data_IF_541223954484
#
_entry.id   IF_541223954484
#
_cell.length_a   1.000
_cell.length_b   1.000
_cell.length_c   1.000
_cell.angle_alpha   90.00
_cell.angle_beta   90.00
_cell.angle_gamma   90.00
#
_symmetry.space_group_name_H-M   'P 1'
#
loop_
_entity.id
_entity.type
_entity.pdbx_description
1 polymer ?
#
# COMPACT_ATOMS: atom_id res chain seq x y z
N UNK A 1 -12.28 11.08 -45.58
CA UNK A 1 -12.84 12.58 -44.66
C UNK A 1 -12.20 11.78 -43.22
N UNK A 2 -11.33 12.56 -43.20
CA UNK A 2 -10.95 12.24 -41.24
C UNK A 2 -11.85 11.91 -40.42
N UNK A 3 -10.66 11.44 -39.86
CA UNK A 3 -10.81 11.12 -37.77
C UNK A 3 -10.76 9.93 -37.54
N UNK A 4 -9.97 9.19 -36.65
CA UNK A 4 -10.24 8.60 -35.66
C UNK A 4 -8.36 7.82 -35.75
N UNK A 5 -7.56 8.85 -35.02
CA UNK A 5 -6.20 8.87 -34.65
C UNK A 5 -6.25 8.61 -32.93
N UNK A 6 -7.38 9.02 -32.71
CA UNK A 6 -7.54 9.00 -31.35
C UNK A 6 -7.20 7.67 -30.48
N UNK A 7 -7.19 6.60 -31.10
CA UNK A 7 -7.10 5.02 -29.78
C UNK A 7 -5.32 4.99 -29.49
N UNK A 8 -4.37 5.68 -29.80
CA UNK A 8 -3.29 5.74 -29.48
C UNK A 8 -2.73 6.72 -28.23
N UNK A 9 -3.37 6.49 -27.19
CA UNK A 9 -2.90 7.05 -26.47
C UNK A 9 -3.86 6.26 -24.40
N UNK A 10 -3.92 5.14 -24.85
CA UNK A 10 -4.90 4.81 -23.64
C UNK A 10 -3.97 3.88 -23.17
N UNK A 11 -2.36 3.64 -23.89
CA UNK A 11 -1.65 2.54 -23.10
C UNK A 11 -0.51 3.09 -22.50
N UNK A 12 -0.66 4.24 -21.56
CA UNK A 12 0.60 4.85 -20.53
C UNK A 12 0.28 3.46 -19.38
N UNK A 13 1.63 2.56 -20.02
CA UNK A 13 2.85 2.02 -19.13
C UNK A 13 1.35 1.50 -17.79
N UNK A 14 1.76 0.05 -18.05
CA UNK A 14 1.74 -0.80 -16.28
C UNK A 14 3.09 -1.09 -15.94
N UNK A 15 4.16 0.08 -16.56
CA UNK A 15 5.18 -0.34 -15.99
C UNK A 15 5.31 0.42 -14.09
N UNK A 16 6.16 -0.63 -13.20
CA UNK A 16 6.19 -0.69 -11.86
C UNK A 16 6.87 0.91 -11.96
N UNK A 17 6.12 1.49 -11.08
CA UNK A 17 6.48 3.31 -10.34
C UNK A 17 7.81 2.92 -9.71
N UNK A 18 8.04 1.94 -9.25
CA UNK A 18 9.47 1.42 -8.44
C UNK A 18 9.58 0.28 -9.04
N UNK A 19 11.10 0.07 -9.17
CA UNK A 19 11.67 -1.07 -9.72
C UNK A 19 12.75 -1.55 -8.37
N UNK A 20 12.57 -2.47 -7.99
CA UNK A 20 13.58 -3.03 -6.92
C UNK A 20 15.09 -3.71 -7.88
N UNK A 21 16.11 -3.28 -7.67
CA UNK A 21 17.20 -4.00 -8.09
C UNK A 21 17.60 -5.04 -7.77
N UNK A 22 18.18 -4.59 -6.33
CA UNK A 22 19.38 -6.04 -5.59
C UNK A 22 18.36 -5.61 -3.82
N UNK A 23 18.04 -7.22 -3.96
CA UNK A 23 18.03 -7.34 -2.24
C UNK A 23 19.30 -7.11 -1.19
N UNK A 24 19.66 -6.74 -0.05
CA UNK A 24 20.52 -6.16 1.03
C UNK A 24 20.83 -4.88 0.76
N UNK A 25 19.97 -3.42 0.71
CA UNK A 25 20.76 -2.15 0.70
C UNK A 25 21.80 -2.26 1.36
N UNK A 26 22.77 -1.05 1.60
CA UNK A 26 24.12 -1.06 2.22
C UNK A 26 23.12 0.08 3.44
N UNK A 27 23.87 0.55 4.13
CA UNK A 27 23.26 1.27 5.39
C UNK A 27 23.28 2.75 5.03
N UNK A 28 24.14 3.32 3.98
CA UNK A 28 24.19 4.76 3.57
C UNK A 28 22.79 4.67 2.32
N UNK A 29 22.78 3.07 1.36
CA UNK A 29 21.75 3.42 0.34
C UNK A 29 20.18 3.92 1.24
N UNK A 30 19.89 2.89 2.56
CA UNK A 30 18.92 3.09 3.61
C UNK A 30 18.91 4.42 3.84
N UNK A 31 19.44 5.13 4.37
CA UNK A 31 19.87 5.84 5.09
C UNK A 31 19.15 7.05 3.82
N UNK A 32 19.64 6.92 2.86
CA UNK A 32 19.38 7.81 1.63
C UNK A 32 17.69 7.72 1.18
N UNK A 33 17.67 6.49 1.03
CA UNK A 33 16.32 6.14 0.60
C UNK A 33 15.26 6.69 1.78
N UNK A 34 15.42 6.04 3.34
CA UNK A 34 14.96 7.28 4.19
C UNK A 34 14.84 8.88 4.14
N UNK A 35 16.22 9.37 3.70
CA UNK A 35 15.48 10.18 4.19
C UNK A 35 14.71 11.32 2.58
N UNK A 36 14.57 10.51 1.48
CA UNK A 36 14.18 11.28 0.81
C UNK A 36 12.63 10.92 0.93
N UNK A 37 11.99 9.60 1.62
CA UNK A 37 10.97 9.81 1.72
C UNK A 37 10.24 10.57 2.85
N UNK A 38 11.27 10.52 3.94
CA UNK A 38 10.95 11.57 4.76
C UNK A 38 10.83 12.96 4.59
N UNK A 39 11.32 13.16 3.74
CA UNK A 39 11.25 15.14 2.85
C UNK A 39 10.12 14.64 2.27
N UNK A 40 9.47 13.98 1.41
CA UNK A 40 8.50 13.97 0.91
C UNK A 40 7.36 13.97 1.68
N UNK A 41 7.67 12.75 2.99
CA UNK A 41 6.33 13.14 3.68
C UNK A 41 5.95 14.51 4.54
N UNK A 42 6.86 15.05 4.72
CA UNK A 42 7.26 16.62 5.08
C UNK A 42 6.47 17.74 4.30
N UNK A 43 6.74 17.44 3.41
CA UNK A 43 6.26 18.63 2.61
C UNK A 43 4.48 18.45 1.87
N UNK A 44 4.17 17.00 1.86
CA UNK A 44 3.18 16.35 1.99
C UNK A 44 2.49 17.16 3.38
N UNK A 45 3.07 16.62 4.68
CA UNK A 45 2.34 17.31 5.87
C UNK A 45 2.13 19.32 5.45
N UNK A 46 3.11 19.88 5.21
CA UNK A 46 2.95 21.08 5.06
C UNK A 46 1.97 21.92 4.08
N UNK A 47 1.53 20.85 3.12
CA UNK A 47 0.41 21.36 2.41
C UNK A 47 -0.71 20.67 2.81
N UNK A 48 -1.34 20.39 3.85
CA UNK A 48 -2.51 20.10 4.55
C UNK A 48 -3.24 18.99 3.68
N UNK A 49 -2.57 17.99 2.90
CA UNK A 49 -3.06 16.87 2.34
C UNK A 49 -3.89 15.92 3.15
N UNK A 50 -4.89 15.55 3.09
CA UNK A 50 -5.41 14.92 3.87
C UNK A 50 -4.89 13.24 4.35
N UNK A 51 -4.43 13.04 5.53
CA UNK A 51 -4.05 11.78 5.90
C UNK A 51 -5.00 10.62 5.86
N UNK A 52 -4.68 9.87 4.47
CA UNK A 52 -5.40 8.99 3.89
C UNK A 52 -5.44 7.78 5.00
N UNK A 53 -6.81 7.41 6.04
CA UNK A 53 -6.41 6.55 6.87
C UNK A 53 -5.42 5.48 6.40
N UNK A 54 -4.54 5.44 7.99
CA UNK A 54 -3.14 4.24 7.39
C UNK A 54 -3.76 2.78 7.18
N UNK A 55 -2.91 2.12 6.03
CA UNK A 55 -3.77 1.12 5.42
C UNK A 55 -3.49 0.02 6.90
N UNK A 56 -4.47 -0.94 6.83
CA UNK A 56 -4.72 -1.79 7.98
C UNK A 56 -3.05 -2.73 7.49
N UNK A 57 -2.44 -2.63 9.06
CA UNK A 57 -0.69 -2.82 8.96
C UNK A 57 -1.43 -4.58 8.94
N UNK A 58 -1.68 -4.92 7.75
CA UNK A 58 -0.88 -7.03 7.92
C UNK A 58 0.12 -7.73 8.46
N UNK A 59 0.87 -6.44 8.44
CA UNK A 59 2.54 -7.13 9.32
C UNK A 59 2.22 -7.47 10.66
N UNK A 60 1.45 -6.76 11.25
CA UNK A 60 0.98 -7.27 12.78
C UNK A 60 -0.43 -7.91 12.98
N UNK A 61 -0.87 -8.54 11.80
CA UNK A 61 -1.76 -9.41 11.55
C UNK A 61 -1.61 -10.95 12.16
N UNK A 62 -2.17 -11.05 13.28
CA UNK A 62 -1.79 -12.60 14.08
C UNK A 62 -2.13 -13.66 12.75
N UNK A 63 -3.62 -13.33 12.18
CA UNK A 63 -3.62 -14.39 11.10
C UNK A 63 -2.58 -14.76 10.26
N UNK A 64 -1.62 -14.27 9.97
CA UNK A 64 -0.61 -14.96 9.64
C UNK A 64 0.58 -15.40 10.35
N UNK A 65 0.48 -15.33 11.31
CA UNK A 65 0.76 -16.59 12.42
C UNK A 65 0.16 -17.74 12.17
N UNK A 66 -0.50 -17.78 12.24
CA UNK A 66 -1.55 -19.18 11.97
C UNK A 66 -1.09 -20.09 10.41
N UNK A 67 -1.06 -21.39 10.78
CA UNK A 67 -1.09 -22.09 9.00
C UNK A 67 -1.98 -22.20 7.97
N UNK A 68 -2.56 -21.97 8.60
CA UNK A 68 -4.02 -22.13 7.96
C UNK A 68 -5.47 -20.74 8.32
N UNK A 69 -6.08 -19.79 7.33
CA UNK A 69 -7.02 -19.18 8.03
C UNK A 69 -7.71 -19.45 8.75
N UNK A 70 -8.58 -19.00 9.94
CA UNK A 70 -9.44 -19.64 10.42
C UNK A 70 -11.04 -19.13 9.67
N UNK A 71 -11.38 -20.10 9.34
CA UNK A 71 -12.70 -19.69 8.89
C UNK A 71 -13.89 -19.43 9.84
N UNK A 72 -14.86 -18.44 9.89
CA UNK A 72 -16.10 -18.53 11.13
C UNK A 72 -16.73 -19.46 10.74
N UNK A 73 -17.15 -20.09 11.36
CA UNK A 73 -18.14 -21.05 11.59
C UNK A 73 -19.82 -20.45 11.19
N UNK A 74 -20.77 -20.93 11.07
CA UNK A 74 -22.13 -20.33 10.68
C UNK A 74 -22.35 -19.69 12.06
N UNK A 75 -23.29 -18.71 11.73
CA UNK A 75 -23.21 -17.48 13.08
C UNK A 75 -22.27 -16.76 13.38
N UNK A 76 -20.63 -16.98 13.42
CA UNK A 76 -19.78 -16.20 14.31
C UNK A 76 -19.41 -14.92 13.85
N UNK A 77 -19.99 -14.13 12.78
CA UNK A 77 -19.91 -13.17 12.43
C UNK A 77 -21.19 -12.42 13.19
N UNK A 78 -22.31 -12.38 14.09
CA UNK A 78 -23.38 -11.88 14.47
C UNK A 78 -22.35 -11.81 15.88
N UNK A 79 -21.85 -12.76 16.36
CA UNK A 79 -20.92 -13.08 17.61
C UNK A 79 -20.20 -11.47 17.92
N UNK A 80 -19.63 -11.21 16.65
CA UNK A 80 -18.93 -10.54 16.85
C UNK A 80 -18.60 -8.73 16.46
N UNK A 81 -19.89 -8.48 16.20
CA UNK A 81 -20.81 -7.76 16.65
C UNK A 81 -21.09 -7.01 17.80
N UNK A 82 -21.55 -7.85 18.54
CA UNK A 82 -21.43 -8.03 20.31
C UNK A 82 -20.23 -7.77 21.26
N UNK A 83 -19.00 -7.53 20.52
CA UNK A 83 -17.58 -7.63 21.27
C UNK A 83 -17.37 -5.97 21.15
N UNK A 84 -18.07 -5.03 20.63
CA UNK A 84 -17.68 -3.78 20.28
C UNK A 84 -17.97 -3.27 21.15
N UNK A 85 -18.11 -3.08 22.12
CA UNK A 85 -18.66 -2.02 23.37
C UNK A 85 -17.59 -1.07 23.90
#
# INVERSE_FOLDING_TARGET
MTGDESAVSAESETAPRVTVLTGSPTEVELAAAHAVISAVLAEQHERGVERVEPPIDQWSSRAHALRQPLAPGPGAWAASRRMRG
#
